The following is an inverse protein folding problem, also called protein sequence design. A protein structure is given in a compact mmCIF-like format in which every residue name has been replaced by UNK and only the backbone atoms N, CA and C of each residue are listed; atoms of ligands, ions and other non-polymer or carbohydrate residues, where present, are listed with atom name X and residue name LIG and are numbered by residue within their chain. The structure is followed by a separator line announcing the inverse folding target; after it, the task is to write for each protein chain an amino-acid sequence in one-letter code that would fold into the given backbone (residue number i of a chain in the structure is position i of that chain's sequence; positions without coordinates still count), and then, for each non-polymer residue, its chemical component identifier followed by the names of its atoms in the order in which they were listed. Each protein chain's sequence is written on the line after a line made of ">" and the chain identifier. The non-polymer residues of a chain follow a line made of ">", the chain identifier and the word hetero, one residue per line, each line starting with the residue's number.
data_IF_528908287214
#
_entry.id   IF_528908287214
#
_cell.length_a   1.000
_cell.length_b   1.000
_cell.length_c   1.000
_cell.angle_alpha   90.00
_cell.angle_beta   90.00
_cell.angle_gamma   90.00
#
_symmetry.space_group_name_H-M   'P 1'
#
loop_
_entity.id
_entity.type
_entity.pdbx_description
1 polymer ?
#
# COMPACT_ATOMS: atom_id res chain seq x y z
N UNK A 1 -31.97 5.64 -10.20
CA UNK A 1 -30.89 4.72 -10.51
C UNK A 1 -30.87 4.98 -12.02
N UNK A 2 -29.63 6.23 -12.56
CA UNK A 2 -29.69 6.25 -13.86
C UNK A 2 -28.31 5.63 -14.33
N UNK A 3 -28.26 4.65 -15.34
CA UNK A 3 -27.46 3.88 -15.77
C UNK A 3 -26.58 4.84 -16.12
N UNK A 4 -25.21 4.60 -15.94
CA UNK A 4 -23.73 5.95 -16.58
C UNK A 4 -24.24 5.46 -18.05
N UNK A 5 -24.42 6.48 -18.74
CA UNK A 5 -24.07 6.57 -20.76
C UNK A 5 -22.78 6.25 -20.45
N UNK A 6 -22.76 5.11 -22.23
CA UNK A 6 -21.47 4.56 -22.42
C UNK A 6 -20.29 5.32 -22.76
N UNK A 7 -20.59 6.98 -22.82
CA UNK A 7 -19.34 7.78 -22.72
C UNK A 7 -18.39 8.06 -21.66
N UNK A 8 -19.46 7.70 -20.47
CA UNK A 8 -18.66 8.03 -18.66
C UNK A 8 -17.49 6.30 -18.56
N UNK A 9 -18.22 5.89 -19.36
CA UNK A 9 -17.45 4.17 -18.98
C UNK A 9 -15.95 4.47 -19.99
N UNK A 10 -16.19 4.94 -20.90
CA UNK A 10 -14.64 5.49 -21.50
C UNK A 10 -13.86 5.95 -20.79
N UNK A 11 -14.50 7.15 -20.43
CA UNK A 11 -13.69 8.13 -19.84
C UNK A 11 -13.37 7.81 -18.27
N UNK A 12 -13.62 7.19 -17.64
CA UNK A 12 -12.94 5.97 -16.34
C UNK A 12 -12.29 4.55 -16.30
N UNK A 13 -12.19 4.48 -17.63
CA UNK A 13 -11.44 3.31 -17.92
C UNK A 13 -9.94 3.23 -17.78
N UNK A 14 -9.35 4.58 -18.38
CA UNK A 14 -8.19 4.83 -18.04
C UNK A 14 -7.62 5.25 -16.45
N UNK A 15 -8.51 5.67 -16.17
CA UNK A 15 -8.48 6.46 -14.79
C UNK A 15 -7.96 5.14 -13.75
N UNK A 16 -9.25 4.47 -13.72
CA UNK A 16 -9.11 3.18 -13.00
C UNK A 16 -8.23 1.89 -13.11
N UNK A 17 -7.63 2.02 -14.30
CA UNK A 17 -6.21 1.19 -15.21
C UNK A 17 -5.50 1.62 -14.19
N UNK A 18 -4.93 3.50 -14.24
CA UNK A 18 -3.72 3.63 -13.63
C UNK A 18 -3.70 3.44 -12.84
N UNK A 19 -4.67 3.62 -11.32
CA UNK A 19 -4.83 3.29 -10.25
C UNK A 19 -4.72 1.75 -9.85
N UNK A 20 -5.66 0.30 -11.17
CA UNK A 20 -4.97 -0.78 -10.62
C UNK A 20 -3.96 -1.42 -10.95
N UNK A 21 -3.07 -0.87 -11.96
CA UNK A 21 -2.16 -0.99 -12.28
C UNK A 21 -0.69 -0.62 -11.46
N UNK A 22 -0.83 0.52 -10.71
CA UNK A 22 -0.22 1.01 -9.90
C UNK A 22 -0.11 0.19 -8.43
N UNK A 23 -0.86 -0.52 -7.88
CA UNK A 23 -1.52 -0.93 -6.78
C UNK A 23 -1.39 -2.71 -7.39
N UNK A 24 -1.54 -3.02 -8.45
CA UNK A 24 -0.66 -4.30 -8.88
C UNK A 24 0.82 -4.42 -9.17
N UNK A 25 1.41 -3.43 -9.62
CA UNK A 25 2.63 -3.65 -9.18
C UNK A 25 3.45 -2.85 -7.92
N UNK A 26 3.05 -2.37 -7.29
CA UNK A 26 3.03 -2.21 -5.42
C UNK A 26 3.52 -3.56 -5.09
N UNK A 27 2.09 -4.14 -5.36
CA UNK A 27 2.14 -5.44 -4.66
C UNK A 27 2.58 -6.87 -4.92
N UNK A 28 3.23 -6.85 -6.22
CA UNK A 28 4.02 -7.79 -7.22
C UNK A 28 5.59 -7.51 -6.57
N UNK A 29 5.94 -5.74 -5.91
CA UNK A 29 7.28 -5.69 -6.27
C UNK A 29 7.28 -6.31 -4.82
N UNK A 30 6.80 -5.94 -4.00
CA UNK A 30 6.72 -6.33 -2.38
C UNK A 30 6.88 -7.80 -2.27
N UNK A 31 6.16 -8.76 -3.08
CA UNK A 31 5.92 -9.75 -2.71
C UNK A 31 7.56 -10.71 -3.40
N UNK A 32 7.95 -9.98 -4.17
CA UNK A 32 9.24 -10.40 -5.02
C UNK A 32 10.38 -10.05 -3.94
N UNK A 33 10.22 -8.78 -3.60
CA UNK A 33 11.04 -8.50 -2.17
C UNK A 33 11.53 -9.24 -1.10
N UNK A 34 10.04 -9.43 -0.52
CA UNK A 34 9.83 -10.42 0.74
C UNK A 34 10.55 -11.83 0.20
N UNK A 35 10.33 -12.39 -0.87
CA UNK A 35 10.64 -13.97 -1.56
C UNK A 35 12.33 -13.35 -1.96
N UNK A 36 12.61 -12.80 -2.34
CA UNK A 36 13.96 -12.81 -3.27
C UNK A 36 14.99 -11.90 -2.18
N UNK A 37 14.98 -10.98 -1.65
CA UNK A 37 15.67 -9.92 -0.87
C UNK A 37 15.98 -10.15 0.55
N UNK A 38 14.75 -10.24 1.01
CA UNK A 38 14.37 -10.22 2.36
C UNK A 38 14.58 -11.76 3.19
N UNK A 39 14.29 -12.72 2.50
CA UNK A 39 14.70 -14.27 2.97
C UNK A 39 16.06 -15.13 2.76
N UNK A 40 16.75 -15.14 3.95
CA UNK A 40 16.55 -14.62 5.48
C UNK A 40 16.42 -13.01 5.58
N UNK A 41 15.47 -12.58 6.82
CA UNK A 41 15.54 -11.16 6.84
C UNK A 41 16.83 -10.63 7.00
N UNK A 42 17.23 -9.69 6.01
CA UNK A 42 18.36 -8.63 6.00
C UNK A 42 18.64 -7.71 5.74
N UNK A 43 19.21 -7.11 5.49
CA UNK A 43 19.69 -5.50 5.82
C UNK A 43 20.01 -5.04 4.71
N UNK A 44 20.06 -4.39 3.50
CA UNK A 44 21.11 -4.23 2.24
C UNK A 44 21.89 -2.81 2.29
N UNK A 45 22.80 -2.13 2.17
CA UNK A 45 23.37 -1.12 1.66
C UNK A 45 23.62 -1.03 -0.12
N UNK A 46 22.28 0.05 -0.54
CA UNK A 46 22.43 -0.65 -2.04
C UNK A 46 23.05 1.03 -2.42
N UNK A 47 23.21 1.97 -1.83
CA UNK A 47 24.10 3.24 -1.79
C UNK A 47 24.08 3.69 -0.81
N UNK A 48 25.22 4.83 -0.46
CA UNK A 48 25.79 5.47 0.54
C UNK A 48 24.97 5.76 1.51
N UNK A 49 23.52 6.50 0.46
CA UNK A 49 22.31 7.06 1.27
C UNK A 49 21.24 5.97 1.42
N UNK A 50 21.03 5.05 0.57
CA UNK A 50 19.81 4.33 0.29
C UNK A 50 20.47 2.53 0.52
N UNK A 51 19.43 2.42 2.11
CA UNK A 51 19.68 1.23 2.32
C UNK A 51 18.06 0.62 2.42
N UNK A 52 17.95 -0.71 1.75
CA UNK A 52 16.84 -1.61 2.08
C UNK A 52 16.38 -2.49 3.05
N UNK A 53 15.36 -2.34 3.72
CA UNK A 53 14.98 -3.01 5.26
C UNK A 53 13.56 -3.58 5.05
N UNK A 54 13.81 -4.41 5.83
CA UNK A 54 12.01 -5.46 5.27
C UNK A 54 11.66 -4.78 6.70
N UNK A 55 10.62 -3.55 6.46
CA UNK A 55 9.57 -3.22 7.63
C UNK A 55 8.22 -3.35 7.85
N UNK A 56 7.65 -4.17 8.74
CA UNK A 56 6.26 -4.25 8.57
C UNK A 56 5.68 -3.06 9.62
N UNK A 57 4.80 -2.08 8.77
CA UNK A 57 4.16 -0.91 9.61
C UNK A 57 2.89 -1.67 9.39
N UNK A 58 2.52 -1.52 10.61
CA UNK A 58 0.92 -1.61 10.69
C UNK A 58 -0.53 -0.77 10.65
N UNK A 59 0.04 0.40 9.78
CA UNK A 59 -0.39 1.59 9.07
C UNK A 59 -1.01 2.66 9.79
N UNK A 60 -0.28 2.48 11.06
CA UNK A 60 0.32 3.86 12.04
C UNK A 60 1.68 4.27 11.86
N UNK A 61 1.58 5.86 11.19
CA UNK A 61 3.13 6.49 11.16
C UNK A 61 3.29 6.62 12.62
N UNK A 62 4.78 7.57 12.99
CA UNK A 62 5.49 7.63 14.23
C UNK A 62 5.39 7.17 15.66
N UNK A 63 4.48 5.95 15.47
CA UNK A 63 4.41 5.25 16.92
C UNK A 63 3.41 5.64 17.73
N UNK A 64 2.83 6.99 17.88
CA UNK A 64 2.15 7.40 18.67
C UNK A 64 0.75 6.27 18.91
N UNK A 65 0.26 5.97 17.68
CA UNK A 65 -0.63 4.70 18.40
C UNK A 65 -0.25 2.91 17.73
N UNK A 66 1.24 2.74 17.73
CA UNK A 66 1.45 1.49 17.12
C UNK A 66 1.36 0.26 17.82
N UNK A 67 0.97 0.58 18.98
CA UNK A 67 0.96 -0.95 20.26
C UNK A 67 -1.02 -1.06 19.90
N UNK A 68 -1.58 -0.20 19.66
CA UNK A 68 -3.03 -0.42 19.49
C UNK A 68 -3.81 -1.35 18.65
N UNK A 69 -2.55 -2.11 18.45
CA UNK A 69 -3.61 -3.50 16.96
C UNK A 69 -4.66 -2.99 16.11
N UNK A 70 -5.14 -3.84 16.15
CA UNK A 70 -6.48 -3.70 15.07
C UNK A 70 -7.75 -2.91 15.63
N UNK A 71 -7.84 -2.69 17.03
CA UNK A 71 -8.89 -1.43 17.88
C UNK A 71 -8.45 -0.39 16.99
N UNK A 72 -7.38 0.13 17.43
CA UNK A 72 -6.36 1.73 17.24
C UNK A 72 -6.70 1.73 15.23
N UNK A 73 -6.91 0.59 14.68
CA UNK A 73 -6.86 0.47 12.90
C UNK A 73 -8.06 1.33 12.85
N UNK A 74 -9.19 0.27 13.49
CA UNK A 74 -10.30 0.41 13.57
C UNK A 74 -11.17 1.89 13.58
N UNK A 75 -10.45 2.39 14.92
CA UNK A 75 -11.22 4.00 14.89
C UNK A 75 -10.87 4.93 13.97
N UNK A 76 -9.49 4.76 13.79
CA UNK A 76 -8.45 5.85 12.65
C UNK A 76 -9.17 5.81 11.37
N UNK A 77 -10.35 4.36 11.52
CA UNK A 77 -10.43 4.23 10.03
C UNK A 77 -12.07 4.63 9.64
N UNK A 78 -12.73 4.40 10.84
CA UNK A 78 -13.90 5.17 11.56
C UNK A 78 -13.75 6.46 11.36
N UNK A 79 -12.42 7.28 12.12
CA UNK A 79 -12.58 8.68 12.02
C UNK A 79 -12.05 9.31 10.67
N UNK A 80 -11.62 8.58 9.84
CA UNK A 80 -11.27 9.09 8.41
C UNK A 80 -12.43 9.05 7.65
N UNK A 81 -13.45 8.40 7.78
CA UNK A 81 -14.73 7.89 6.60
C UNK A 81 -15.57 9.28 7.53
N UNK A 82 -15.69 9.65 8.66
CA UNK A 82 -16.73 10.27 9.21
C UNK A 82 -16.19 12.41 8.57
#
# INVERSE_FOLDING_TARGET
>A
MTRPAAGQLRLLAPRYGVVLGLAAMDQASKFWALDRLFTPPAVMDILPFLRFVPVWTDGVSFGLLGGGGDVVKILLTGFALA
#
